data_IF_350413744719
#
_entry.id   IF_350413744719
#
_cell.length_a   1.000
_cell.length_b   1.000
_cell.length_c   1.000
_cell.angle_alpha   90.00
_cell.angle_beta   90.00
_cell.angle_gamma   90.00
#
_symmetry.space_group_name_H-M   'P 1'
#
loop_
_entity.id
_entity.type
_entity.pdbx_description
1 polymer ?
#
# COMPACT_ATOMS: atom_id res chain seq x y z
N UNK A 1 -36.78 11.57 -40.51
CA UNK A 1 -35.33 11.16 -39.83
C UNK A 1 -34.91 12.01 -38.15
N UNK A 2 -35.16 10.95 -37.21
CA UNK A 2 -35.04 11.43 -35.69
C UNK A 2 -33.56 10.91 -35.49
N UNK A 3 -32.06 11.76 -36.30
CA UNK A 3 -30.71 10.90 -34.94
C UNK A 3 -31.11 11.01 -33.71
N UNK A 4 -31.31 9.93 -32.77
CA UNK A 4 -30.83 9.85 -31.69
C UNK A 4 -29.77 9.74 -31.10
N UNK A 5 -29.23 11.20 -30.31
CA UNK A 5 -27.75 11.39 -29.90
C UNK A 5 -27.21 10.36 -28.78
N UNK A 6 -27.03 9.81 -29.03
CA UNK A 6 -26.78 8.55 -27.44
C UNK A 6 -25.75 9.25 -26.98
N UNK A 7 -25.88 10.13 -25.80
CA UNK A 7 -24.49 10.33 -25.35
C UNK A 7 -23.85 9.37 -23.98
N UNK A 8 -23.12 9.02 -25.02
CA UNK A 8 -22.29 7.65 -23.88
C UNK A 8 -21.37 8.85 -22.60
N UNK A 9 -22.18 8.71 -21.43
CA UNK A 9 -21.92 9.44 -20.57
C UNK A 9 -20.71 8.32 -20.03
N UNK A 10 -19.22 8.86 -20.47
CA UNK A 10 -18.34 8.13 -19.89
C UNK A 10 -18.25 8.76 -18.26
N UNK A 11 -18.04 7.71 -17.80
CA UNK A 11 -18.36 7.66 -15.76
C UNK A 11 -16.90 7.94 -15.91
N UNK A 12 -16.03 9.00 -15.34
CA UNK A 12 -14.81 9.34 -15.23
C UNK A 12 -14.66 8.43 -14.20
N UNK A 13 -13.47 7.90 -14.01
CA UNK A 13 -13.36 7.37 -12.24
C UNK A 13 -12.34 8.19 -11.77
N UNK A 14 -13.42 8.07 -10.75
CA UNK A 14 -13.14 9.35 -9.41
C UNK A 14 -11.76 8.83 -9.35
N UNK A 15 -10.69 9.43 -9.44
CA UNK A 15 -9.44 9.56 -8.92
C UNK A 15 -9.33 9.09 -7.33
N UNK A 16 -8.96 7.48 -7.28
CA UNK A 16 -8.48 7.65 -5.78
C UNK A 16 -7.35 8.02 -5.37
N UNK A 17 -6.80 9.19 -4.52
CA UNK A 17 -5.78 9.68 -4.01
C UNK A 17 -5.05 9.15 -3.89
N UNK A 18 -3.91 8.96 -4.26
CA UNK A 18 -2.60 8.45 -4.22
C UNK A 18 -2.80 6.43 -3.42
N UNK A 19 -3.55 5.96 -4.73
CA UNK A 19 -3.46 3.92 -4.29
C UNK A 19 -4.66 3.90 -3.64
N UNK A 20 -5.39 5.20 -2.40
CA UNK A 20 -6.35 4.67 -1.29
C UNK A 20 -7.47 4.72 -2.15
N UNK A 21 -8.55 3.77 -1.73
CA UNK A 21 -10.31 3.83 -1.79
C UNK A 21 -10.43 3.11 -0.36
N UNK A 22 -11.97 3.74 -0.29
CA UNK A 22 -12.96 2.81 0.36
C UNK A 22 -13.16 2.00 0.10
N UNK A 23 -13.25 0.39 0.58
CA UNK A 23 -13.84 -0.67 0.12
C UNK A 23 -14.51 -1.50 1.13
N UNK A 24 -16.10 -1.34 0.71
CA UNK A 24 -16.86 -2.01 1.83
C UNK A 24 -16.28 -1.92 3.58
N UNK A 25 -16.47 -0.19 3.76
CA UNK A 25 -16.17 0.30 4.93
C UNK A 25 -13.88 0.37 5.26
N UNK A 26 -13.44 -0.78 4.30
CA UNK A 26 -12.03 -0.75 5.21
C UNK A 26 -11.53 0.22 4.36
N UNK A 27 -10.00 0.78 4.84
CA UNK A 27 -9.14 1.13 3.75
C UNK A 27 -8.55 0.67 3.37
N UNK A 28 -8.49 0.43 1.99
CA UNK A 28 -7.21 -0.39 1.10
C UNK A 28 -6.55 0.50 -0.40
N UNK A 29 -5.23 0.17 0.26
CA UNK A 29 -4.56 0.61 -0.94
C UNK A 29 -3.98 -0.72 -2.23
N UNK A 30 -4.29 0.14 -3.03
CA UNK A 30 -3.62 -0.57 -4.14
C UNK A 30 -2.64 -0.10 -5.48
N UNK A 31 -2.04 -0.72 -5.71
CA UNK A 31 -1.09 -0.20 -6.94
C UNK A 31 -0.84 -1.49 -7.79
N UNK A 32 -0.81 -1.29 -9.28
CA UNK A 32 0.02 -2.03 -10.22
C UNK A 32 1.17 -1.36 -10.42
N UNK A 33 2.53 -2.54 -10.32
CA UNK A 33 3.82 -2.27 -10.39
C UNK A 33 3.50 -2.55 -11.97
N UNK A 34 3.94 -1.73 -13.37
CA UNK A 34 4.60 -2.30 -13.95
C UNK A 34 5.88 -3.21 -14.32
N UNK A 35 6.30 -3.92 -14.38
CA UNK A 35 7.32 -5.12 -14.11
C UNK A 35 7.38 -6.34 -14.96
N UNK A 36 8.28 -6.38 -16.09
CA UNK A 36 8.21 -8.12 -16.53
C UNK A 36 9.33 -8.72 -15.96
N UNK A 37 8.34 -9.72 -15.32
CA UNK A 37 9.61 -10.82 -14.48
C UNK A 37 9.59 -10.71 -13.54
N UNK A 38 8.91 -9.85 -12.71
CA UNK A 38 9.10 -9.44 -11.46
C UNK A 38 9.91 -10.66 -10.51
N UNK A 39 11.04 -10.31 -9.64
CA UNK A 39 11.22 -10.80 -8.65
C UNK A 39 10.27 -10.69 -7.37
N UNK A 40 9.08 -11.56 -6.94
CA UNK A 40 8.47 -11.09 -5.81
C UNK A 40 9.50 -11.25 -4.59
N UNK A 41 10.08 -12.94 -4.71
CA UNK A 41 10.84 -13.12 -3.62
C UNK A 41 11.84 -12.37 -3.16
N UNK A 42 12.94 -11.76 -3.94
CA UNK A 42 13.78 -11.33 -3.82
C UNK A 42 12.79 -9.25 -3.13
N UNK A 43 11.73 -9.04 -3.60
CA UNK A 43 10.98 -8.03 -3.09
C UNK A 43 10.87 -8.48 -1.45
N UNK A 44 10.43 -9.46 -1.18
CA UNK A 44 10.11 -9.52 0.45
C UNK A 44 10.80 -10.28 1.16
N UNK A 45 12.37 -10.74 0.81
CA UNK A 45 13.59 -11.39 1.59
C UNK A 45 14.31 -9.98 1.78
N UNK A 46 14.05 -8.89 1.09
CA UNK A 46 14.76 -7.91 0.90
C UNK A 46 14.45 -6.67 2.05
N UNK A 47 12.37 -7.12 2.79
CA UNK A 47 11.80 -6.74 3.76
C UNK A 47 11.13 -7.78 5.10
N UNK A 48 12.49 -8.02 5.81
CA UNK A 48 12.41 -9.06 6.75
C UNK A 48 10.98 -8.97 8.06
N UNK A 49 10.69 -7.68 7.52
CA UNK A 49 9.22 -7.91 8.43
C UNK A 49 8.04 -8.04 7.59
N UNK A 50 7.71 -8.40 6.75
CA UNK A 50 6.91 -8.66 5.75
C UNK A 50 7.11 -10.63 5.61
N UNK A 51 6.09 -11.00 6.39
CA UNK A 51 5.71 -12.29 6.63
C UNK A 51 4.52 -12.99 5.48
N UNK A 52 5.15 -14.22 4.55
CA UNK A 52 4.03 -14.46 3.82
C UNK A 52 3.53 -15.91 4.54
N UNK A 53 2.13 -15.88 4.31
CA UNK A 53 1.32 -17.06 5.27
C UNK A 53 0.86 -17.46 3.84
N UNK A 54 1.20 -17.69 2.77
CA UNK A 54 0.54 -18.62 1.68
C UNK A 54 0.98 -17.91 0.24
N UNK A 55 1.35 -18.68 -0.41
CA UNK A 55 1.28 -18.66 -1.96
C UNK A 55 0.13 -19.84 -2.81
N UNK A 56 -0.18 -18.95 -3.45
CA UNK A 56 -0.99 -19.67 -4.00
C UNK A 56 -1.46 -19.30 -5.70
N UNK A 57 -1.22 -19.95 -6.82
CA UNK A 57 -1.78 -19.39 -8.37
C UNK A 57 -1.39 -18.18 -8.36
N UNK A 58 0.04 -18.05 -8.12
CA UNK A 58 0.87 -16.35 -8.85
C UNK A 58 0.52 -15.43 -7.30
N UNK A 59 -0.59 -15.95 -6.41
CA UNK A 59 -0.85 -14.64 -5.16
C UNK A 59 -0.10 -15.24 -3.95
N UNK A 60 0.59 -13.97 -3.85
CA UNK A 60 1.28 -13.86 -2.51
C UNK A 60 0.05 -13.35 -1.43
N UNK A 61 -0.21 -13.70 -0.17
CA UNK A 61 -0.85 -13.11 0.77
C UNK A 61 0.24 -13.36 2.29
N UNK A 62 0.03 -12.34 2.99
CA UNK A 62 0.85 -12.29 4.34
C UNK A 62 0.69 -11.05 5.03
N UNK A 63 1.21 -11.09 5.99
CA UNK A 63 1.42 -9.49 6.91
C UNK A 63 2.54 -8.82 7.05
N UNK A 64 2.63 -8.06 7.59
CA UNK A 64 3.77 -7.09 7.87
C UNK A 64 3.64 -6.91 9.80
N UNK A 65 4.69 -7.47 10.55
CA UNK A 65 5.09 -7.39 11.45
C UNK A 65 5.00 -5.39 12.00
N UNK A 66 5.02 -5.54 13.30
CA UNK A 66 5.21 -4.05 13.62
C UNK A 66 6.45 -3.11 12.68
N UNK A 67 6.25 -2.55 12.35
CA UNK A 67 7.11 -1.29 11.75
C UNK A 67 7.14 0.07 10.84
N UNK A 68 8.31 0.37 11.57
CA UNK A 68 8.01 1.83 11.75
C UNK A 68 7.95 2.68 10.35
N UNK A 69 6.99 3.47 9.99
CA UNK A 69 6.83 4.31 8.57
C UNK A 69 8.50 5.34 8.62
N UNK A 70 8.90 5.23 7.43
CA UNK A 70 10.25 6.06 7.30
C UNK A 70 9.67 7.08 6.81
N UNK A 71 9.42 8.14 6.75
CA UNK A 71 8.88 9.60 6.47
C UNK A 71 9.18 10.53 7.45
N UNK A 72 9.81 11.47 6.08
CA UNK A 72 10.47 12.79 6.42
C UNK A 72 9.05 13.80 6.54
N UNK A 73 7.95 13.75 6.08
CA UNK A 73 6.90 14.78 6.49
C UNK A 73 5.53 13.68 7.06
N UNK A 74 4.33 14.17 7.43
CA UNK A 74 3.67 13.69 7.98
C UNK A 74 3.08 13.74 9.20
N UNK A 75 1.77 13.69 9.37
CA UNK A 75 1.64 13.94 10.73
C UNK A 75 2.13 12.97 12.31
N UNK A 76 1.82 13.46 13.26
CA UNK A 76 2.31 12.82 14.48
C UNK A 76 1.85 11.18 14.19
N UNK A 77 0.55 10.78 14.13
CA UNK A 77 -0.11 9.37 13.79
C UNK A 77 0.91 8.48 12.59
N UNK A 78 1.54 9.30 11.60
CA UNK A 78 2.62 8.69 11.02
C UNK A 78 3.94 8.50 11.14
N UNK A 79 3.88 8.68 11.94
CA UNK A 79 5.51 8.49 12.95
C UNK A 79 5.34 7.55 14.22
N UNK A 80 3.80 6.76 14.14
CA UNK A 80 3.90 5.76 14.81
C UNK A 80 4.50 4.02 13.91
N UNK A 81 4.25 3.12 14.36
CA UNK A 81 4.71 1.84 13.82
C UNK A 81 3.93 1.59 13.44
N UNK A 82 3.26 0.86 12.16
CA UNK A 82 2.37 -0.05 11.60
C UNK A 82 2.05 -1.41 11.50
N UNK A 83 0.87 -1.97 11.17
CA UNK A 83 0.78 -3.27 10.42
C UNK A 83 -0.27 -3.42 9.58
N UNK A 84 0.08 -4.51 8.87
CA UNK A 84 -0.91 -4.46 7.67
C UNK A 84 -0.80 -5.41 6.80
N UNK A 85 -1.95 -6.23 6.42
CA UNK A 85 -2.14 -7.54 5.82
C UNK A 85 -1.90 -6.99 4.01
N UNK A 86 -1.05 -7.92 3.11
CA UNK A 86 -0.75 -7.70 1.97
C UNK A 86 -1.04 -8.67 1.02
N UNK A 87 -1.16 -8.42 -0.14
CA UNK A 87 -1.85 -9.40 -1.30
C UNK A 87 -0.90 -9.05 -2.33
N UNK A 88 -0.34 -9.73 -3.15
CA UNK A 88 0.38 -9.29 -4.39
C UNK A 88 0.31 -10.67 -5.50
N UNK A 89 -0.59 -10.16 -6.31
CA UNK A 89 -0.87 -10.84 -7.68
C UNK A 89 0.08 -10.70 -8.77
N UNK A 90 0.71 -11.71 -9.15
CA UNK A 90 1.95 -11.73 -10.32
C UNK A 90 1.19 -11.94 -11.47
N UNK A 91 1.13 -11.06 -12.62
CA UNK A 91 1.09 -11.19 -14.03
C UNK A 91 2.48 -11.04 -14.55
N UNK A 92 2.32 -11.78 -15.94
CA UNK A 92 3.03 -11.88 -16.89
C UNK A 92 4.40 -10.36 -16.90
N UNK A 93 3.63 -9.15 -17.15
CA UNK A 93 3.86 -8.04 -17.98
C UNK A 93 3.83 -7.12 -16.15
N UNK A 94 3.41 -7.50 -15.23
CA UNK A 94 3.12 -6.37 -13.81
C UNK A 94 3.03 -7.21 -12.91
N UNK A 95 2.83 -6.57 -11.31
CA UNK A 95 2.03 -7.25 -10.41
C UNK A 95 1.62 -5.91 -9.37
N UNK A 96 0.09 -6.72 -9.02
CA UNK A 96 -0.68 -5.72 -8.21
C UNK A 96 -0.44 -6.25 -6.66
N UNK A 97 -0.40 -4.78 -5.87
CA UNK A 97 -0.66 -5.01 -4.31
C UNK A 97 -1.66 -4.32 -4.33
N UNK A 98 -2.23 -4.94 -3.19
CA UNK A 98 -3.14 -4.55 -2.29
C UNK A 98 -2.89 -4.57 -0.83
N UNK A 99 -2.95 -4.05 -0.10
CA UNK A 99 -2.72 -3.29 1.64
C UNK A 99 -3.92 -3.14 1.87
N UNK A 100 -4.37 -4.07 2.64
CA UNK A 100 -5.39 -3.71 3.40
C UNK A 100 -5.11 -3.81 5.64
N UNK A 101 -6.34 -3.98 6.24
CA UNK A 101 -6.20 -3.91 7.63
C UNK A 101 -4.92 -2.98 8.68
N UNK A 102 -4.45 -2.03 7.82
CA UNK A 102 -3.59 -0.80 8.31
C UNK A 102 -3.92 -0.64 9.54
N UNK A 103 -3.31 -0.92 10.58
CA UNK A 103 -3.06 -0.36 12.01
C UNK A 103 -2.01 0.15 12.30
N UNK A 104 -2.50 1.17 13.06
CA UNK A 104 -1.12 2.00 13.46
C UNK A 104 -0.93 2.13 15.34
N UNK A 105 0.27 1.54 15.84
CA UNK A 105 0.64 1.08 17.19
C UNK A 105 0.54 2.19 17.82
N UNK A 106 0.19 2.77 18.64
CA UNK A 106 0.11 3.75 19.35
C UNK A 106 0.58 3.32 21.04
N UNK A 107 1.40 3.85 21.63
CA UNK A 107 2.57 3.55 22.77
C UNK A 107 2.02 4.90 23.69
N UNK A 108 1.35 4.57 25.18
CA UNK A 108 0.93 5.51 25.82
C UNK A 108 1.57 4.97 27.92
N UNK A 109 1.24 5.98 28.04
CA UNK A 109 2.09 5.74 29.44
C UNK A 109 3.07 5.74 29.82
N UNK A 110 3.46 6.11 31.06
CA UNK A 110 4.63 6.10 31.80
C UNK A 110 5.27 4.64 31.87
N UNK A 111 6.78 4.89 30.94
CA UNK A 111 7.29 4.04 30.37
C UNK A 111 6.60 3.11 28.59
N UNK A 112 5.92 3.80 27.94
CA UNK A 112 4.96 3.10 26.82
C UNK A 112 4.22 1.91 27.17
N UNK A 113 4.13 1.47 28.43
CA UNK A 113 3.41 0.13 28.73
C UNK A 113 1.96 0.06 28.24
N UNK A 114 1.37 1.16 27.68
CA UNK A 114 -0.11 0.73 27.48
C UNK A 114 0.19 0.57 25.70
N UNK A 115 0.38 -0.77 24.80
CA UNK A 115 -0.02 -0.68 23.29
C UNK A 115 -1.72 -0.46 22.97
N UNK A 116 -1.94 0.72 21.82
CA UNK A 116 -2.82 -0.11 21.25
C UNK A 116 -3.03 0.61 19.59
N UNK A 117 -3.40 -1.00 19.43
CA UNK A 117 -3.27 -1.19 17.90
C UNK A 117 -5.00 -0.36 17.12
N UNK A 118 -4.75 0.80 16.69
CA UNK A 118 -6.06 1.31 15.99
C UNK A 118 -6.06 1.52 14.75
N UNK A 119 -7.35 1.12 13.68
CA UNK A 119 -7.23 0.80 12.28
C UNK A 119 -7.29 1.98 12.00
N UNK A 120 -6.93 2.43 10.61
CA UNK A 120 -6.19 3.23 9.46
C UNK A 120 -7.92 4.04 9.25
N UNK A 121 -9.10 3.11 9.28
CA UNK A 121 -10.27 3.96 9.15
C UNK A 121 -10.68 5.20 9.95
N UNK A 122 -10.45 4.85 11.09
CA UNK A 122 -10.57 5.93 12.06
C UNK A 122 -10.40 7.30 11.92
N UNK A 123 -8.86 7.83 11.28
CA UNK A 123 -8.71 8.54 10.78
C UNK A 123 -8.78 9.06 9.14
N UNK A 124 -8.76 8.15 8.39
CA UNK A 124 -8.67 8.63 7.22
C UNK A 124 -10.12 8.53 6.44
N UNK A 125 -11.11 7.67 7.21
CA UNK A 125 -12.50 7.98 6.78
C UNK A 125 -13.29 8.22 7.08
N UNK A 126 -14.59 8.65 6.63
CA UNK A 126 -15.71 8.67 6.71
C UNK A 126 -16.88 8.34 5.98
N UNK A 127 -17.51 7.07 6.62
CA UNK A 127 -18.05 5.85 6.88
C UNK A 127 -17.36 4.92 5.54
N UNK A 128 -17.84 5.23 4.58
CA UNK A 128 -17.37 4.52 3.13
C UNK A 128 -16.20 5.33 2.55
N UNK A 129 -16.24 6.74 2.80
CA UNK A 129 -15.46 7.54 1.46
C UNK A 129 -13.93 7.50 2.49
N UNK A 130 -13.16 7.98 1.60
CA UNK A 130 -11.77 8.39 1.71
C UNK A 130 -11.95 9.92 2.61
N UNK A 131 -11.38 10.73 3.63
CA UNK A 131 -11.81 12.06 3.86
C UNK A 131 -10.29 12.73 2.78
N UNK A 132 -11.02 13.86 2.69
CA UNK A 132 -10.13 14.81 1.01
C UNK A 132 -9.87 15.91 2.09
N UNK A 133 -9.57 15.88 3.46
CA UNK A 133 -8.70 17.27 4.00
C UNK A 133 -7.41 17.17 3.69
N UNK A 134 -6.69 18.34 3.84
CA UNK A 134 -5.45 18.38 3.48
C UNK A 134 -4.41 17.37 4.29
N UNK A 135 -4.85 17.57 5.72
CA UNK A 135 -4.09 16.53 6.56
C UNK A 135 -3.66 15.49 5.81
N UNK A 136 -5.16 14.42 5.81
CA UNK A 136 -5.32 12.89 5.60
C UNK A 136 -5.06 13.01 3.96
N UNK A 137 -4.76 14.11 3.42
CA UNK A 137 -4.12 13.76 2.01
C UNK A 137 -2.82 13.84 2.21
N UNK A 138 -2.11 14.67 2.60
CA UNK A 138 -0.44 14.48 3.32
C UNK A 138 -0.56 13.47 3.90
N UNK A 139 -1.10 12.57 4.86
CA UNK A 139 -0.93 11.71 5.54
C UNK A 139 -0.87 10.48 4.33
N UNK A 140 -2.40 10.18 3.98
CA UNK A 140 -2.29 9.01 2.28
C UNK A 140 -1.15 9.28 2.02
N UNK A 141 -0.48 10.55 1.37
CA UNK A 141 0.42 10.53 0.45
C UNK A 141 1.78 10.20 1.21
N UNK A 142 1.97 10.26 2.15
CA UNK A 142 2.88 9.82 2.64
C UNK A 142 3.20 8.45 2.90
N UNK A 143 2.48 7.89 3.41
CA UNK A 143 1.84 6.19 3.47
C UNK A 143 1.99 5.55 2.00
N UNK A 144 1.46 6.00 0.89
CA UNK A 144 1.64 5.44 -0.55
C UNK A 144 3.08 5.46 -1.29
N UNK A 145 3.72 6.21 -0.50
CA UNK A 145 5.16 6.52 -0.76
C UNK A 145 5.95 5.59 0.00
N UNK A 146 5.69 5.15 1.20
CA UNK A 146 6.03 4.46 1.89
C UNK A 146 5.94 2.85 1.12
N UNK A 147 4.10 2.47 1.04
CA UNK A 147 4.16 1.13 0.34
C UNK A 147 4.75 1.32 -1.02
N UNK A 148 4.87 1.68 -1.22
CA UNK A 148 5.59 1.94 -3.11
C UNK A 148 6.89 1.43 -2.25
N UNK A 149 7.80 1.88 -1.52
CA UNK A 149 9.27 1.98 -1.56
C UNK A 149 9.27 0.41 -0.94
N UNK A 150 8.24 -0.23 0.11
CA UNK A 150 8.29 -1.86 0.80
C UNK A 150 8.06 -2.67 -0.96
N UNK A 151 7.27 -2.63 -1.70
CA UNK A 151 6.98 -3.09 -2.85
C UNK A 151 7.64 -2.88 -3.93
N UNK A 152 8.42 -1.81 -4.71
CA UNK A 152 8.72 -1.68 -5.38
C UNK A 152 10.25 -2.79 -5.33
N UNK A 153 10.17 -3.00 -6.78
CA UNK A 153 11.82 -3.99 -6.87
C UNK A 153 12.83 -2.46 -6.95
N UNK A 154 13.26 -2.75 -5.89
CA UNK A 154 15.15 -1.88 -6.00
C UNK A 154 15.67 -1.99 -7.30
N UNK A 155 16.42 -1.32 -7.63
CA UNK A 155 16.97 -0.55 -8.99
C UNK A 155 17.69 -2.58 -9.18
N UNK A 156 17.41 -2.61 -10.50
CA UNK A 156 17.80 -3.74 -11.10
C UNK A 156 19.18 -3.85 -10.71
N UNK A 157 19.83 -5.07 -9.84
CA UNK A 157 21.32 -4.91 -9.94
C UNK A 157 21.32 -5.76 -11.17
N UNK A 158 22.42 -4.22 -12.14
CA UNK A 158 22.73 -4.67 -13.50
C UNK A 158 23.77 -5.48 -12.90
N UNK A 159 23.52 -6.86 -13.59
CA UNK A 159 24.92 -8.02 -13.67
C UNK A 159 25.41 -7.92 -14.79
N UNK A 160 26.29 -6.77 -14.85
CA UNK A 160 27.13 -6.06 -15.68
C UNK A 160 28.50 -6.60 -15.19
N UNK A 161 28.93 -7.30 -14.01
CA UNK A 161 30.44 -7.11 -13.78
C UNK A 161 30.97 -8.89 -13.38
N UNK A 162 30.37 -9.61 -14.65
CA UNK A 162 30.81 -11.25 -14.93
C UNK A 162 31.52 -11.56 -15.88
N UNK A 163 31.67 -10.63 -17.21
CA UNK A 163 32.74 -10.93 -18.62
C UNK A 163 33.78 -9.87 -18.70
N UNK A 164 34.66 -10.07 -17.39
CA UNK A 164 36.17 -9.76 -17.93
C UNK A 164 37.19 -10.61 -17.32
N UNK A 165 37.38 -11.89 -17.90
CA UNK A 165 38.79 -12.42 -17.67
C UNK A 165 38.48 -13.45 -18.67
#
# INVERSE_FOLDING_TARGET
MRKVLLALLFSLPVFAQDGFRGEKGNLVWERVIPVENANIVAILDAHPNLKVASFMENVYKGSSEETKITATSGSALIKNNCKYDFLIMVNPDSYVIKVTNIKFVEKYGPMQTRVIANRAEKYFMNDTAVRGDDKSKTDLSTLDAYFIGMFSAGPAVSNEALTAK
#
